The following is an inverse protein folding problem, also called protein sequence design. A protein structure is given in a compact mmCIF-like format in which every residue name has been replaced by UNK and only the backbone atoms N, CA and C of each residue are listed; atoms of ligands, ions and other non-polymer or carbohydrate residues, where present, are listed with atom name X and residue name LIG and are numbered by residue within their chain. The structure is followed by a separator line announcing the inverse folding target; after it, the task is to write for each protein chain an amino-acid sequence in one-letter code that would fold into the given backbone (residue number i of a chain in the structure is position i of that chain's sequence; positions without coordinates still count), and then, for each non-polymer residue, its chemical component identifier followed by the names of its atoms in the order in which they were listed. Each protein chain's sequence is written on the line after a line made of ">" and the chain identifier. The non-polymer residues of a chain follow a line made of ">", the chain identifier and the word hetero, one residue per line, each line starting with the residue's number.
data_IF_115352737145
#
_entry.id   IF_115352737145
#
_cell.length_a   1.000
_cell.length_b   1.000
_cell.length_c   1.000
_cell.angle_alpha   90.00
_cell.angle_beta   90.00
_cell.angle_gamma   90.00
#
_symmetry.space_group_name_H-M   'P 1'
#
loop_
_entity.id
_entity.type
_entity.pdbx_description
1 polymer ?
#
# COMPACT_ATOMS: atom_id res chain seq x y z
N UNK A 1 -1.29 9.12 -33.60
CA UNK A 1 -0.38 9.75 -32.87
C UNK A 1 -0.86 9.72 -31.39
N UNK A 2 0.38 9.72 -30.23
CA UNK A 2 0.04 9.54 -29.17
C UNK A 2 0.91 10.71 -28.41
N UNK A 3 -0.39 11.38 -27.48
CA UNK A 3 -0.02 12.65 -26.73
C UNK A 3 0.00 12.26 -25.10
N UNK A 4 1.03 12.38 -24.70
CA UNK A 4 1.17 12.15 -22.90
C UNK A 4 1.65 13.30 -22.32
N UNK A 5 0.88 13.59 -21.39
CA UNK A 5 0.96 14.90 -20.38
C UNK A 5 0.84 14.00 -19.12
N UNK A 6 1.33 14.70 -17.93
CA UNK A 6 1.04 14.97 -16.29
C UNK A 6 0.14 15.76 -15.83
N UNK A 7 -0.89 15.56 -14.93
CA UNK A 7 -1.90 16.78 -14.55
C UNK A 7 -0.92 17.53 -13.76
N UNK A 8 0.20 17.30 -13.04
CA UNK A 8 1.42 18.08 -12.25
C UNK A 8 1.66 19.07 -13.54
N UNK A 9 2.26 18.74 -14.54
CA UNK A 9 2.60 19.87 -15.89
C UNK A 9 1.60 21.11 -16.02
N UNK A 10 0.32 20.94 -15.64
CA UNK A 10 -0.67 21.51 -15.46
C UNK A 10 -0.81 22.71 -14.40
N UNK A 11 0.07 22.12 -13.50
CA UNK A 11 0.22 23.24 -11.87
C UNK A 11 1.37 24.10 -11.89
N UNK A 12 1.62 24.90 -12.50
CA UNK A 12 2.47 26.25 -12.53
C UNK A 12 2.70 26.68 -11.74
N UNK A 13 3.76 27.95 -11.32
CA UNK A 13 3.30 29.22 -10.41
C UNK A 13 3.04 30.07 -11.38
N UNK A 14 2.47 30.02 -12.35
CA UNK A 14 2.71 31.27 -13.11
C UNK A 14 0.93 31.40 -13.97
N UNK A 15 -0.19 31.71 -13.60
CA UNK A 15 -1.53 32.47 -13.97
C UNK A 15 -1.79 32.34 -15.39
N UNK A 16 -1.84 31.33 -15.70
CA UNK A 16 -2.86 30.96 -17.13
C UNK A 16 -1.77 30.18 -17.77
N UNK A 17 -0.43 29.44 -17.75
CA UNK A 17 0.32 28.75 -18.32
C UNK A 17 -0.26 27.23 -18.38
N UNK A 18 -0.78 27.42 -17.08
CA UNK A 18 -1.31 25.68 -17.53
C UNK A 18 -2.53 24.89 -17.95
N UNK A 19 -3.21 26.87 -18.21
CA UNK A 19 -4.53 26.57 -19.20
C UNK A 19 -4.28 26.23 -20.78
N UNK A 20 -2.77 27.71 -20.85
CA UNK A 20 -2.36 27.59 -22.24
C UNK A 20 -2.34 26.07 -22.45
N UNK A 21 -1.32 25.12 -22.07
CA UNK A 21 -0.87 23.80 -22.09
C UNK A 21 -1.61 23.10 -22.53
N UNK A 22 -2.77 23.28 -21.95
CA UNK A 22 -4.39 22.18 -22.11
C UNK A 22 -4.68 22.43 -23.45
N UNK A 23 -4.43 24.37 -23.56
CA UNK A 23 -5.27 24.33 -25.26
C UNK A 23 -4.20 23.79 -26.08
N UNK A 24 -3.08 23.99 -26.40
CA UNK A 24 -2.14 23.61 -27.21
C UNK A 24 -2.16 22.01 -27.57
N UNK A 25 -2.30 21.49 -26.39
CA UNK A 25 -1.97 19.90 -26.50
C UNK A 25 -3.70 19.07 -27.18
N UNK A 26 -4.67 20.24 -26.80
CA UNK A 26 -5.85 19.31 -27.44
C UNK A 26 -5.96 20.30 -28.99
N UNK A 27 -4.99 20.94 -29.05
CA UNK A 27 -5.06 21.72 -30.70
C UNK A 27 -4.61 20.94 -31.56
N UNK A 28 -3.02 20.94 -31.13
CA UNK A 28 -2.35 19.43 -31.67
C UNK A 28 -2.88 17.99 -31.60
N UNK A 29 -2.87 17.64 -31.02
CA UNK A 29 -4.29 16.58 -30.90
C UNK A 29 -5.40 16.53 -31.99
N UNK A 30 -6.13 17.39 -32.37
CA UNK A 30 -7.00 17.76 -33.26
C UNK A 30 -6.24 17.69 -34.70
N UNK A 31 -5.16 18.06 -34.23
CA UNK A 31 -5.05 18.52 -35.50
C UNK A 31 -4.03 17.11 -36.75
N UNK A 32 -3.98 16.29 -35.57
CA UNK A 32 -3.28 15.06 -35.97
C UNK A 32 -4.13 14.07 -35.40
N UNK A 33 -5.57 14.25 -35.59
CA UNK A 33 -6.69 13.21 -35.27
C UNK A 33 -6.74 12.17 -36.95
N UNK A 34 -7.30 11.12 -36.15
CA UNK A 34 -7.24 10.48 -35.59
C UNK A 34 -6.03 10.23 -34.06
N UNK A 35 -6.46 10.75 -33.07
CA UNK A 35 -4.84 10.66 -31.86
C UNK A 35 -5.77 10.05 -30.29
N UNK A 36 -4.47 9.63 -29.79
CA UNK A 36 -5.02 9.80 -28.21
C UNK A 36 -4.35 10.61 -27.53
N UNK A 37 -4.95 11.09 -27.02
CA UNK A 37 -4.41 11.97 -25.61
C UNK A 37 -4.53 10.90 -24.00
N UNK A 38 -3.18 10.69 -23.42
CA UNK A 38 -2.79 10.54 -22.67
C UNK A 38 -2.75 11.46 -21.11
N UNK A 39 -4.14 11.27 -19.97
CA UNK A 39 -3.51 12.58 -19.35
C UNK A 39 -3.40 11.36 -17.32
N UNK A 40 -2.33 12.02 -17.24
CA UNK A 40 -1.62 11.08 -15.82
C UNK A 40 -1.83 12.03 -15.08
N UNK A 41 -1.96 11.59 -13.80
CA UNK A 41 -2.03 12.03 -12.15
C UNK A 41 -3.03 13.40 -12.43
N UNK A 42 -4.44 13.39 -13.31
CA UNK A 42 -5.41 14.19 -13.22
C UNK A 42 -5.77 14.46 -11.84
N UNK A 43 -5.90 14.21 -10.90
CA UNK A 43 -6.50 14.69 -9.06
C UNK A 43 -5.51 15.99 -8.70
N UNK A 44 -3.95 15.75 -9.17
CA UNK A 44 -3.21 16.77 -9.22
C UNK A 44 -3.79 18.43 -9.17
N UNK A 45 -4.62 18.06 -10.80
CA UNK A 45 -5.02 19.40 -10.63
C UNK A 45 -6.22 20.02 -9.55
N UNK A 46 -7.25 18.58 -9.15
CA UNK A 46 -8.15 19.09 -8.60
C UNK A 46 -7.94 18.91 -7.01
N UNK A 47 -6.49 18.83 -6.40
CA UNK A 47 -6.51 18.57 -4.94
C UNK A 47 -6.36 19.77 -4.37
N UNK A 48 -7.03 20.18 -3.51
CA UNK A 48 -6.95 21.30 -2.48
C UNK A 48 -6.40 20.45 -1.28
N UNK A 49 -4.61 21.88 -1.67
CA UNK A 49 -3.46 21.37 -0.51
C UNK A 49 -4.37 22.65 0.44
N UNK A 50 -4.75 22.46 2.01
CA UNK A 50 -5.02 22.94 2.73
C UNK A 50 -4.71 24.45 2.85
N UNK A 51 -5.81 25.19 3.50
CA UNK A 51 -5.89 27.03 3.80
C UNK A 51 -4.53 27.42 3.90
N UNK A 52 -3.48 27.82 2.86
CA UNK A 52 -2.45 29.01 2.83
C UNK A 52 -3.30 30.17 1.74
N UNK A 53 -2.95 31.40 2.39
CA UNK A 53 -2.85 32.80 2.13
C UNK A 53 -2.06 32.85 0.95
N UNK A 54 -2.53 32.35 -0.29
CA UNK A 54 -1.64 33.21 -1.81
C UNK A 54 -2.43 32.44 -2.98
N UNK A 55 -2.43 32.64 -3.62
CA UNK A 55 -2.92 33.24 -5.16
C UNK A 55 -2.59 31.93 -6.60
N UNK A 56 -2.49 30.58 -5.87
CA UNK A 56 -2.69 29.49 -6.41
C UNK A 56 -3.76 28.95 -6.33
N UNK A 57 -4.93 29.44 -6.00
CA UNK A 57 -6.06 29.20 -6.17
C UNK A 57 -6.58 29.08 -8.09
N UNK A 58 -6.53 30.31 -8.07
CA UNK A 58 -7.01 30.85 -9.40
C UNK A 58 -6.48 30.18 -10.77
N UNK A 59 -5.18 29.75 -10.58
CA UNK A 59 -4.55 29.28 -11.42
C UNK A 59 -5.15 27.66 -12.03
N UNK A 60 -5.40 26.91 -11.02
CA UNK A 60 -5.70 25.54 -10.56
C UNK A 60 -6.55 25.67 -11.19
N UNK A 61 -7.66 26.24 -10.54
CA UNK A 61 -9.52 26.72 -10.97
C UNK A 61 -9.71 26.53 -12.61
N UNK A 62 -9.13 27.74 -13.04
CA UNK A 62 -8.72 28.01 -14.48
C UNK A 62 -8.06 26.92 -15.39
N UNK A 63 -7.09 26.45 -14.80
CA UNK A 63 -6.39 25.30 -15.66
C UNK A 63 -7.93 23.99 -15.78
N UNK A 64 -8.14 23.53 -14.50
CA UNK A 64 -9.37 22.66 -14.39
C UNK A 64 -10.38 22.94 -15.39
N UNK A 65 -10.80 23.99 -15.11
CA UNK A 65 -12.35 24.73 -16.31
C UNK A 65 -11.81 24.79 -17.52
N UNK A 66 -10.43 24.87 -17.97
CA UNK A 66 -10.08 24.85 -19.99
C UNK A 66 -9.94 23.64 -19.77
N UNK A 67 -9.60 22.76 -18.89
CA UNK A 67 -9.66 20.83 -19.36
C UNK A 67 -11.18 20.86 -19.20
N UNK A 68 -12.11 21.27 -18.50
CA UNK A 68 -13.49 20.70 -18.29
C UNK A 68 -14.02 21.27 -20.02
N UNK A 69 -13.65 22.79 -20.47
CA UNK A 69 -14.00 23.19 -21.32
C UNK A 69 -13.43 22.57 -22.82
N UNK A 70 -12.36 22.28 -22.97
CA UNK A 70 -11.90 21.08 -23.90
C UNK A 70 -12.51 19.51 -24.21
N UNK A 71 -12.76 19.13 -23.17
CA UNK A 71 -13.79 18.18 -22.85
C UNK A 71 -14.92 18.21 -23.06
N UNK A 72 -15.45 19.82 -22.87
CA UNK A 72 -17.02 20.00 -22.95
C UNK A 72 -17.31 19.53 -21.09
N UNK A 73 -18.50 21.07 -21.05
CA UNK A 73 -18.62 21.60 -19.63
C UNK A 73 -19.30 20.39 -18.30
N UNK A 74 -19.83 19.26 -18.65
CA UNK A 74 -20.05 18.12 -17.37
C UNK A 74 -19.38 16.51 -17.87
N UNK A 75 -18.39 16.35 -16.82
CA UNK A 75 -17.33 15.37 -16.94
C UNK A 75 -17.99 13.86 -16.65
N UNK A 76 -19.16 13.91 -16.63
CA UNK A 76 -19.79 12.74 -16.67
C UNK A 76 -21.41 12.83 -17.65
N UNK A 77 -21.38 13.54 -18.48
CA UNK A 77 -22.42 13.34 -19.49
C UNK A 77 -21.56 13.03 -21.19
N UNK A 78 -22.60 12.04 -21.63
CA UNK A 78 -22.48 11.17 -22.93
C UNK A 78 -21.47 11.94 -23.60
N UNK A 79 -20.31 11.56 -24.25
CA UNK A 79 -19.50 12.20 -25.23
C UNK A 79 -18.48 13.28 -24.19
N UNK A 80 -17.88 12.65 -23.46
CA UNK A 80 -16.79 12.97 -22.94
C UNK A 80 -16.16 11.98 -22.19
N UNK A 81 -16.29 11.51 -20.75
CA UNK A 81 -15.85 10.37 -19.97
C UNK A 81 -16.87 9.05 -20.41
N UNK A 82 -16.86 8.52 -21.41
CA UNK A 82 -17.75 7.47 -21.70
C UNK A 82 -17.89 6.48 -20.57
N UNK A 83 -17.16 6.14 -20.09
CA UNK A 83 -16.32 4.65 -19.17
C UNK A 83 -15.36 5.39 -17.97
N UNK A 84 -16.01 5.30 -16.76
CA UNK A 84 -15.34 5.19 -15.54
C UNK A 84 -15.19 3.61 -15.06
N UNK A 85 -13.33 3.17 -15.37
CA UNK A 85 -12.87 2.00 -15.16
C UNK A 85 -12.07 1.93 -14.01
N UNK A 86 -12.76 1.36 -13.01
CA UNK A 86 -11.90 1.20 -11.14
C UNK A 86 -10.45 0.16 -11.87
N UNK A 87 -9.60 0.53 -11.04
CA UNK A 87 -8.34 -0.34 -11.47
C UNK A 87 -8.02 -0.70 -9.68
N UNK A 88 -8.95 -1.37 -9.23
CA UNK A 88 -8.41 -2.22 -7.75
C UNK A 88 -6.72 -3.04 -7.72
N UNK A 89 -6.56 -2.98 -6.31
CA UNK A 89 -5.51 -3.91 -6.19
C UNK A 89 -5.78 -5.21 -6.93
N UNK A 90 -4.95 -5.90 -7.27
CA UNK A 90 -4.59 -7.43 -8.35
C UNK A 90 -4.90 -8.53 -7.27
N UNK A 91 -5.71 -9.40 -7.73
CA UNK A 91 -5.98 -10.75 -7.23
C UNK A 91 -4.19 -11.62 -7.68
N UNK A 92 -4.60 -12.80 -6.92
CA UNK A 92 -3.58 -13.35 -6.65
C UNK A 92 -2.74 -14.28 -7.86
N UNK A 93 -3.44 -13.85 -8.96
CA UNK A 93 -2.56 -14.17 -10.27
C UNK A 93 -2.27 -13.32 -10.98
N UNK A 94 -3.56 -11.76 -10.81
CA UNK A 94 -2.61 -10.16 -10.83
C UNK A 94 -1.43 -10.58 -10.56
N UNK A 95 -0.92 -10.54 -9.37
CA UNK A 95 0.18 -10.14 -8.36
C UNK A 95 1.18 -11.40 -8.79
N UNK A 96 0.93 -12.30 -8.77
CA UNK A 96 1.65 -13.44 -9.95
C UNK A 96 2.40 -13.18 -11.16
N UNK A 97 2.03 -12.54 -12.53
CA UNK A 97 1.81 -11.74 -13.38
C UNK A 97 2.67 -10.55 -13.16
N UNK A 98 2.45 -10.08 -12.48
CA UNK A 98 3.02 -8.27 -11.92
C UNK A 98 4.92 -9.26 -11.72
N UNK A 99 4.76 -9.92 -10.74
CA UNK A 99 5.95 -10.60 -9.96
C UNK A 99 6.76 -10.64 -11.29
N UNK A 100 6.54 -12.09 -12.17
CA UNK A 100 6.58 -12.47 -13.60
C UNK A 100 7.31 -11.20 -14.20
N UNK A 101 6.76 -9.98 -14.50
CA UNK A 101 7.34 -8.55 -15.11
C UNK A 101 8.80 -8.46 -14.33
N UNK A 102 8.37 -8.24 -13.11
CA UNK A 102 9.43 -7.53 -12.65
C UNK A 102 10.64 -8.33 -11.70
N UNK A 103 10.15 -9.76 -11.85
CA UNK A 103 11.68 -10.62 -12.31
C UNK A 103 12.50 -10.93 -13.20
N UNK A 104 11.79 -10.56 -14.70
CA UNK A 104 12.62 -10.99 -16.07
C UNK A 104 13.89 -10.17 -16.00
N UNK A 105 14.18 -9.24 -15.29
CA UNK A 105 15.39 -8.87 -15.47
C UNK A 105 16.35 -8.69 -14.41
N UNK A 106 16.00 -9.98 -12.93
CA UNK A 106 16.58 -9.97 -12.11
C UNK A 106 17.33 -11.39 -12.08
N UNK A 107 18.15 -11.51 -11.51
CA UNK A 107 19.11 -12.75 -11.17
C UNK A 107 18.15 -13.43 -9.89
N UNK A 108 17.02 -14.43 -10.62
CA UNK A 108 16.35 -15.16 -9.45
C UNK A 108 17.20 -16.89 -9.08
N UNK A 109 16.91 -17.14 -8.08
CA UNK A 109 17.12 -18.22 -7.81
C UNK A 109 16.02 -19.35 -8.45
N UNK A 110 16.56 -20.38 -8.75
CA UNK A 110 16.12 -21.78 -8.56
C UNK A 110 14.57 -21.98 -7.38
N UNK A 111 14.84 -21.43 -6.46
CA UNK A 111 14.06 -21.93 -4.89
C UNK A 111 13.50 -20.60 -4.78
N UNK A 112 12.86 -19.77 -5.79
CA UNK A 112 12.57 -18.46 -5.55
C UNK A 112 10.72 -18.97 -6.44
N UNK A 113 9.49 -18.87 -5.42
CA UNK A 113 8.28 -19.48 -5.64
C UNK A 113 7.61 -18.44 -5.95
N UNK A 114 7.29 -17.35 -7.06
CA UNK A 114 6.55 -16.22 -7.44
C UNK A 114 5.11 -16.53 -7.27
N UNK A 115 4.65 -17.71 -7.35
CA UNK A 115 2.95 -18.03 -6.69
C UNK A 115 3.03 -18.19 -5.43
N UNK A 116 4.14 -18.60 -4.38
CA UNK A 116 3.66 -18.46 -3.42
C UNK A 116 4.04 -17.03 -2.94
N UNK A 117 4.90 -16.10 -3.25
CA UNK A 117 5.14 -14.62 -2.77
C UNK A 117 4.00 -14.03 -3.21
N UNK A 118 3.08 -14.17 -4.57
CA UNK A 118 1.88 -13.55 -4.92
C UNK A 118 0.66 -14.11 -3.65
N UNK A 119 0.60 -15.41 -3.21
CA UNK A 119 -0.33 -15.33 -2.46
C UNK A 119 0.18 -14.97 -0.47
N UNK A 120 1.60 -14.56 -0.30
CA UNK A 120 1.74 -13.98 0.67
C UNK A 120 2.01 -12.88 0.81
N UNK A 121 1.42 -12.03 -0.48
CA UNK A 121 0.92 -10.28 -0.45
C UNK A 121 -0.35 -9.72 -0.91
N UNK A 122 -1.04 -10.28 -0.06
CA UNK A 122 -2.43 -9.99 -0.63
C UNK A 122 -3.07 -8.19 -0.11
N UNK A 123 -3.19 -7.72 -1.05
CA UNK A 123 -3.49 -6.09 -1.28
C UNK A 123 -2.16 -5.79 -1.45
N UNK A 124 -1.15 -5.85 -1.56
CA UNK A 124 -0.32 -5.40 -2.55
C UNK A 124 -0.39 -5.06 -4.09
N UNK A 125 -0.12 -3.43 -4.22
CA UNK A 125 -0.53 -3.03 -5.47
C UNK A 125 0.93 -3.26 -6.29
N UNK A 126 0.80 -2.89 -7.72
CA UNK A 126 2.33 -3.34 -8.48
C UNK A 126 3.20 -2.49 -8.46
N UNK A 127 2.94 -1.57 -7.41
CA UNK A 127 3.88 -0.72 -7.20
C UNK A 127 4.58 -1.16 -5.83
N UNK A 128 3.89 -1.92 -4.82
CA UNK A 128 4.28 -2.84 -3.68
C UNK A 128 5.05 -3.81 -4.30
N UNK A 129 4.95 -4.80 -5.29
CA UNK A 129 5.67 -5.75 -5.83
C UNK A 129 6.73 -5.65 -6.66
N UNK A 130 6.69 -4.29 -7.39
CA UNK A 130 8.11 -3.69 -7.80
C UNK A 130 9.03 -3.59 -6.83
N UNK A 131 8.27 -2.81 -6.02
CA UNK A 131 9.35 -2.47 -4.92
C UNK A 131 9.87 -3.66 -4.30
N UNK A 132 9.55 -4.39 -3.59
CA UNK A 132 9.43 -5.65 -3.07
C UNK A 132 10.64 -6.15 -3.99
N UNK A 133 10.42 -6.86 -4.98
CA UNK A 133 11.46 -7.30 -6.36
C UNK A 133 12.52 -6.32 -6.03
N UNK A 134 13.08 -4.84 -6.21
CA UNK A 134 13.65 -4.04 -5.88
C UNK A 134 14.48 -4.52 -4.77
N UNK A 135 13.43 -4.38 -3.41
CA UNK A 135 14.69 -4.68 -1.99
C UNK A 135 15.18 -5.83 -2.45
N UNK A 136 14.73 -6.95 -2.83
CA UNK A 136 15.35 -8.10 -2.71
C UNK A 136 16.53 -8.30 -3.36
N UNK A 137 16.60 -7.32 -4.54
CA UNK A 137 17.73 -6.81 -5.66
C UNK A 137 18.55 -6.45 -4.39
N UNK A 138 18.68 -5.51 -3.85
CA UNK A 138 19.17 -4.85 -2.86
C UNK A 138 19.85 -5.25 -1.94
N UNK A 139 19.05 -5.90 -1.21
CA UNK A 139 19.28 -7.15 -0.16
C UNK A 139 20.08 -7.68 -0.56
N UNK A 140 20.58 -8.27 -1.58
CA UNK A 140 21.07 -9.42 -1.65
C UNK A 140 22.71 -8.92 -2.90
N UNK A 141 22.48 -8.02 -2.93
CA UNK A 141 24.04 -6.92 -3.62
C UNK A 141 24.64 -6.89 -2.18
N UNK A 142 23.71 -5.98 -1.50
CA UNK A 142 24.38 -5.48 0.01
C UNK A 142 24.94 -6.79 0.81
N UNK A 143 24.65 -7.91 0.52
CA UNK A 143 25.01 -9.28 1.09
C UNK A 143 26.16 -9.79 0.38
N UNK A 144 26.55 -9.29 -0.89
CA UNK A 144 27.47 -10.10 -1.47
C UNK A 144 27.07 -10.97 -2.64
N UNK A 145 25.42 -11.24 -2.79
CA UNK A 145 25.02 -12.05 -3.27
C UNK A 145 24.95 -12.15 -4.79
N UNK A 146 24.84 -13.03 -5.85
CA UNK A 146 24.79 -12.36 -7.02
C UNK A 146 23.48 -12.95 -7.54
N UNK A 147 22.13 -14.06 -6.93
CA UNK A 147 21.69 -14.89 -6.93
C UNK A 147 20.57 -14.10 -6.12
N UNK A 148 19.27 -13.60 -6.10
CA UNK A 148 18.19 -13.20 -5.46
C UNK A 148 17.68 -14.84 -4.90
N UNK A 149 17.58 -14.91 -3.68
CA UNK A 149 16.96 -16.46 -2.93
C UNK A 149 15.72 -15.70 -2.37
N UNK A 150 14.47 -17.19 -2.01
CA UNK A 150 13.74 -16.98 -0.93
C UNK A 150 13.96 -16.36 0.10
N UNK A 151 14.93 -16.78 0.95
CA UNK A 151 15.01 -16.04 1.96
C UNK A 151 15.42 -13.95 1.57
N UNK A 152 15.91 -13.49 0.73
CA UNK A 152 16.10 -12.53 0.68
C UNK A 152 14.91 -11.68 0.16
N UNK A 153 13.83 -12.75 -0.51
CA UNK A 153 12.41 -12.32 -0.46
C UNK A 153 11.55 -11.61 0.56
N UNK A 154 11.67 -13.15 0.97
CA UNK A 154 11.20 -13.13 2.49
C UNK A 154 11.39 -12.04 3.82
N UNK A 155 12.54 -11.51 3.22
CA UNK A 155 12.69 -10.58 4.49
C UNK A 155 12.67 -8.96 4.18
N UNK A 156 12.97 -9.13 2.55
CA UNK A 156 12.25 -7.53 1.81
C UNK A 156 11.07 -7.23 1.65
N UNK A 157 10.14 -8.75 1.66
CA UNK A 157 8.44 -8.69 2.00
C UNK A 157 8.23 -8.31 3.65
N UNK A 158 9.01 -8.34 4.71
CA UNK A 158 9.01 -8.03 5.87
C UNK A 158 9.19 -6.55 6.17
N UNK A 159 10.22 -6.16 5.25
CA UNK A 159 10.61 -4.98 4.69
C UNK A 159 9.78 -4.05 4.46
N UNK A 160 8.92 -4.10 3.53
CA UNK A 160 7.59 -3.50 2.82
C UNK A 160 6.54 -3.13 3.78
N UNK A 161 6.11 -4.81 4.52
CA UNK A 161 5.29 -4.98 5.62
C UNK A 161 5.35 -4.12 6.47
N UNK A 162 6.36 -4.35 7.66
CA UNK A 162 6.58 -3.88 8.69
C UNK A 162 8.06 -2.45 8.51
N UNK A 163 8.49 -2.05 7.59
CA UNK A 163 9.50 -1.21 7.61
C UNK A 163 10.75 -1.94 7.77
N UNK A 164 11.85 -0.96 7.86
CA UNK A 164 12.81 -1.24 8.54
C UNK A 164 13.39 -2.04 9.76
N UNK A 165 14.31 -2.60 9.88
CA UNK A 165 14.49 -3.41 11.45
C UNK A 165 15.58 -1.91 12.16
N UNK A 166 15.33 -2.34 13.58
CA UNK A 166 15.82 -0.93 13.91
C UNK A 166 17.20 -1.96 14.69
N UNK A 167 18.28 -1.81 14.14
CA UNK A 167 19.38 -2.35 14.81
C UNK A 167 19.78 -1.84 15.75
N UNK A 168 19.67 -0.42 16.17
CA UNK A 168 20.11 0.13 17.25
C UNK A 168 19.39 0.11 18.46
N UNK A 169 18.49 -0.29 18.59
CA UNK A 169 17.36 -0.03 19.71
C UNK A 169 17.73 -1.09 20.62
N UNK A 170 18.14 -0.51 22.18
CA UNK A 170 18.28 -1.08 22.80
C UNK A 170 17.36 -1.11 23.92
N UNK A 171 16.77 -2.69 24.14
CA UNK A 171 15.36 -3.21 24.64
C UNK A 171 15.79 -3.98 25.77
N UNK A 172 15.65 -3.19 27.38
CA UNK A 172 15.71 -4.40 28.13
C UNK A 172 15.17 -5.56 28.22
N UNK A 173 15.32 -6.38 29.09
CA UNK A 173 15.11 -7.88 29.32
C UNK A 173 13.56 -8.25 29.52
N UNK A 174 13.38 -7.12 30.27
CA UNK A 174 11.30 -6.49 30.86
C UNK A 174 10.64 -6.36 29.38
N UNK A 175 11.08 -5.17 29.02
CA UNK A 175 10.08 -4.95 27.90
C UNK A 175 10.41 -6.05 26.93
N UNK A 176 11.29 -6.72 26.53
CA UNK A 176 11.36 -8.25 25.51
C UNK A 176 10.72 -8.87 26.08
N UNK A 177 10.53 -8.98 27.09
CA UNK A 177 9.53 -10.07 28.01
C UNK A 177 8.31 -9.79 28.06
N UNK A 178 7.52 -8.31 28.11
CA UNK A 178 6.35 -8.11 27.63
C UNK A 178 5.82 -8.30 25.83
N UNK A 179 7.06 -7.57 25.29
CA UNK A 179 6.42 -7.73 23.52
C UNK A 179 6.60 -8.91 23.54
N UNK A 180 7.18 -10.55 23.57
CA UNK A 180 7.05 -11.44 23.50
C UNK A 180 5.86 -11.98 24.18
N UNK A 181 5.61 -11.62 25.52
CA UNK A 181 3.87 -12.38 25.63
C UNK A 181 2.94 -11.91 24.75
N UNK A 182 3.05 -10.32 24.48
CA UNK A 182 2.08 -9.65 23.75
C UNK A 182 1.77 -10.22 22.30
N UNK A 183 2.52 -10.61 21.42
CA UNK A 183 3.04 -10.74 20.34
C UNK A 183 2.48 -12.15 20.27
N UNK A 184 2.91 -13.20 21.08
CA UNK A 184 2.05 -14.25 21.67
C UNK A 184 0.83 -14.85 22.23
N UNK A 185 0.48 -14.14 22.34
CA UNK A 185 -1.04 -14.02 22.71
C UNK A 185 -2.18 -13.34 21.38
N UNK A 186 -1.68 -12.85 20.58
CA UNK A 186 -2.08 -12.55 19.50
C UNK A 186 -1.97 -13.41 18.48
N UNK A 187 -1.08 -14.23 18.34
CA UNK A 187 -0.33 -15.19 17.98
C UNK A 187 -1.08 -16.81 18.22
N UNK A 188 -1.72 -16.77 19.58
CA UNK A 188 -2.40 -17.97 20.02
C UNK A 188 -3.89 -17.99 19.87
N UNK A 189 -4.47 -16.76 20.02
CA UNK A 189 -5.51 -16.55 19.44
C UNK A 189 -6.15 -16.46 18.51
N UNK A 190 -5.44 -16.07 17.19
CA UNK A 190 -5.44 -16.02 15.77
C UNK A 190 -5.44 -17.51 15.36
N UNK A 191 -4.08 -18.34 16.34
CA UNK A 191 -4.45 -19.81 15.92
C UNK A 191 -5.45 -20.40 16.10
N UNK A 192 -6.02 -20.51 17.19
CA UNK A 192 -7.24 -21.28 18.26
C UNK A 192 -8.56 -20.66 17.08
N UNK A 193 -8.90 -19.11 16.57
CA UNK A 193 -9.60 -18.94 16.32
C UNK A 193 -10.17 -19.74 15.07
N UNK A 194 -11.18 -20.21 14.37
CA UNK A 194 -11.17 -20.88 13.03
C UNK A 194 -11.78 -20.12 12.26
N UNK A 195 -11.63 -18.74 11.89
CA UNK A 195 -11.74 -17.65 11.23
C UNK A 195 -11.03 -16.48 11.22
N UNK A 196 -10.22 -16.54 12.31
CA UNK A 196 -8.86 -16.01 12.21
C UNK A 196 -8.09 -15.92 11.13
N UNK A 197 -7.08 -15.36 10.45
CA UNK A 197 -6.17 -15.17 9.26
C UNK A 197 -4.99 -16.36 10.10
N UNK A 198 -4.68 -16.92 9.25
CA UNK A 198 -3.30 -18.08 9.96
C UNK A 198 -2.13 -16.83 10.15
N UNK A 199 -1.84 -17.45 10.87
CA UNK A 199 -0.58 -17.08 11.83
C UNK A 199 0.54 -17.40 11.13
N UNK A 200 1.27 -16.03 10.65
CA UNK A 200 2.29 -16.39 9.24
C UNK A 200 4.05 -16.55 10.30
N UNK A 201 3.98 -15.53 10.82
CA UNK A 201 5.47 -14.58 11.86
C UNK A 201 4.94 -14.57 12.91
N UNK A 202 5.68 -14.74 14.26
CA UNK A 202 6.06 -13.44 15.19
C UNK A 202 7.08 -13.25 15.21
N UNK A 203 7.54 -11.79 15.49
CA UNK A 203 9.26 -11.24 15.97
C UNK A 203 8.91 -10.00 17.41
N UNK A 204 9.77 -10.13 17.68
CA UNK A 204 10.02 -8.96 18.74
C UNK A 204 10.88 -8.53 18.27
N UNK A 205 11.34 -8.46 17.10
CA UNK A 205 12.20 -7.64 16.46
C UNK A 205 11.62 -6.08 16.23
N UNK A 206 12.10 -4.86 16.62
CA UNK A 206 11.63 -3.71 16.23
C UNK A 206 11.87 -3.83 14.50
N UNK A 207 10.33 -3.19 14.18
CA UNK A 207 10.49 -2.46 12.32
C UNK A 207 9.33 -1.34 12.73
N UNK A 208 9.83 -0.16 11.94
CA UNK A 208 9.41 0.96 11.75
C UNK A 208 8.96 1.63 12.99
N UNK A 209 7.75 1.98 13.79
CA UNK A 209 7.06 2.38 14.43
C UNK A 209 6.77 1.30 15.61
N UNK A 210 6.73 -0.29 15.19
CA UNK A 210 6.73 -1.07 15.86
C UNK A 210 7.95 -1.87 16.81
N UNK A 211 7.29 -2.36 18.31
CA UNK A 211 8.45 -2.95 19.34
C UNK A 211 8.52 -4.37 18.84
N UNK A 212 7.53 -5.36 18.54
CA UNK A 212 7.11 -6.31 17.96
C UNK A 212 6.40 -6.59 17.07
N UNK A 213 5.72 -7.52 16.25
CA UNK A 213 4.56 -7.77 15.10
C UNK A 213 4.28 -9.08 15.45
N UNK A 214 2.95 -9.69 14.78
CA UNK A 214 2.76 -10.72 14.40
C UNK A 214 1.97 -10.38 13.08
N UNK A 215 2.37 -11.60 12.24
CA UNK A 215 2.11 -11.22 10.92
C UNK A 215 1.10 -12.44 10.64
N UNK A 216 -0.28 -12.16 10.48
CA UNK A 216 -0.93 -12.92 9.84
C UNK A 216 -1.38 -12.63 8.63
N UNK A 217 -1.16 -13.66 7.38
CA UNK A 217 -1.58 -13.62 5.54
C UNK A 217 -2.98 -14.27 5.52
N UNK A 218 -3.83 -14.33 5.36
CA UNK A 218 -5.18 -14.46 4.72
C UNK A 218 -5.01 -15.74 3.82
N UNK A 219 -5.66 -16.68 3.77
CA UNK A 219 -5.43 -18.18 2.53
C UNK A 219 -6.08 -17.56 1.02
N UNK A 220 -6.87 -16.39 0.97
CA UNK A 220 -7.42 -16.07 -0.24
C UNK A 220 -7.59 -14.84 0.04
N UNK A 221 -7.55 -14.05 -0.74
CA UNK A 221 -7.98 -12.77 -1.30
C UNK A 221 -9.25 -12.33 -1.47
N UNK A 222 -9.86 -11.84 0.00
CA UNK A 222 -11.52 -11.46 0.87
C UNK A 222 -11.90 -10.41 0.21
N UNK A 223 -13.07 -10.19 -0.45
CA UNK A 223 -13.94 -9.39 -0.58
C UNK A 223 -14.89 -8.97 0.19
N UNK A 224 -15.31 -9.80 1.19
CA UNK A 224 -16.54 -9.81 2.15
C UNK A 224 -15.46 -10.10 3.21
N UNK A 225 -16.23 -9.46 4.64
CA UNK A 225 -16.00 -10.02 5.81
C UNK A 225 -17.29 -10.37 6.43
N UNK A 226 -17.14 -11.56 6.74
CA UNK A 226 -18.48 -11.85 8.00
C UNK A 226 -18.64 -11.46 9.24
N UNK A 227 -19.57 -11.48 9.90
CA UNK A 227 -19.51 -10.95 11.28
C UNK A 227 -18.66 -12.13 12.28
N UNK A 228 -18.44 -13.08 11.72
CA UNK A 228 -18.26 -14.16 12.29
C UNK A 228 -16.62 -13.97 12.40
N UNK A 229 -16.01 -13.30 10.94
CA UNK A 229 -14.78 -12.93 10.85
C UNK A 229 -14.53 -12.02 12.05
N UNK A 230 -14.90 -10.94 12.07
CA UNK A 230 -15.07 -9.28 12.22
C UNK A 230 -14.47 -9.79 14.19
N UNK A 231 -15.81 -10.53 14.58
CA UNK A 231 -15.14 -11.11 15.87
C UNK A 231 -14.27 -11.89 16.24
N UNK A 232 -13.28 -12.77 15.26
CA UNK A 232 -12.45 -13.66 15.45
C UNK A 232 -11.21 -12.80 15.58
N UNK A 233 -11.59 -11.56 14.74
CA UNK A 233 -10.53 -10.48 14.07
C UNK A 233 -10.15 -9.40 15.20
N UNK A 234 -11.84 -9.18 16.45
CA UNK A 234 -11.40 -8.19 17.52
C UNK A 234 -10.52 -8.99 18.37
N UNK A 235 -11.11 -10.64 18.58
CA UNK A 235 -10.18 -11.34 19.67
C UNK A 235 -8.87 -11.36 19.47
N UNK A 236 -8.81 -11.12 18.17
CA UNK A 236 -7.58 -11.34 18.05
C UNK A 236 -6.17 -10.06 18.31
N UNK A 237 -7.22 -9.17 17.80
CA UNK A 237 -6.50 -8.10 18.33
C UNK A 237 -6.02 -7.64 19.70
N UNK A 238 -7.49 -8.10 20.84
CA UNK A 238 -7.10 -8.06 22.13
C UNK A 238 -6.20 -8.74 23.30
N UNK A 239 -5.69 -9.91 21.89
CA UNK A 239 -4.88 -11.40 22.59
C UNK A 239 -3.62 -10.86 23.09
N UNK A 240 -3.06 -9.64 22.54
CA UNK A 240 -1.74 -9.35 23.32
C UNK A 240 -1.82 -8.17 24.46
N UNK A 241 -3.11 -7.52 24.83
CA UNK A 241 -3.22 -7.13 25.62
C UNK A 241 -3.86 -7.41 26.63
N UNK A 242 -4.78 -9.03 26.58
CA UNK A 242 -4.93 -10.03 27.60
C UNK A 242 -3.75 -10.70 28.07
N UNK A 243 -2.67 -11.14 27.32
CA UNK A 243 -1.63 -11.96 27.50
C UNK A 243 -0.30 -10.83 28.22
N UNK A 244 -0.63 -9.64 28.50
CA UNK A 244 -0.03 -8.48 29.24
C UNK A 244 -0.88 -8.54 30.81
N UNK A 245 -2.27 -8.49 30.66
CA UNK A 245 -2.77 -8.72 31.60
C UNK A 245 -2.30 -9.73 32.40
N UNK A 246 -2.76 -11.03 31.80
CA UNK A 246 -1.97 -12.41 32.87
C UNK A 246 -0.50 -12.61 33.15
N UNK A 247 0.15 -12.52 32.43
CA UNK A 247 1.79 -12.87 32.44
C UNK A 247 2.81 -11.80 32.89
N UNK A 248 2.44 -10.14 32.76
CA UNK A 248 3.18 -8.87 33.18
C UNK A 248 2.28 -8.49 34.45
N UNK A 249 3.55 -7.89 35.50
CA UNK A 249 3.15 -7.15 36.39
C UNK A 249 2.40 -6.04 36.03
N UNK A 250 2.26 -5.21 34.65
CA UNK A 250 1.18 -4.49 34.08
C UNK A 250 0.80 -4.06 33.55
N UNK A 251 -0.40 -3.47 32.66
CA UNK A 251 -0.30 -3.22 30.83
C UNK A 251 0.80 -2.16 30.51
N UNK A 252 0.68 -2.39 29.21
CA UNK A 252 1.49 -1.11 28.31
C UNK A 252 0.62 -0.60 27.69
N UNK A 253 1.57 0.65 26.74
CA UNK A 253 0.59 1.35 25.87
C UNK A 253 1.10 0.67 24.08
N UNK A 254 1.52 -0.42 24.26
CA UNK A 254 1.91 -1.22 23.03
C UNK A 254 0.55 -1.47 22.32
N UNK A 255 -0.37 -1.87 22.87
CA UNK A 255 -1.60 -2.25 22.70
C UNK A 255 -2.60 -0.96 21.82
N UNK A 256 -2.02 0.41 21.71
CA UNK A 256 -2.97 1.48 21.31
C UNK A 256 -3.13 1.11 20.14
N UNK A 257 -2.65 1.02 18.99
CA UNK A 257 -2.59 0.22 17.54
C UNK A 257 -3.94 -0.66 17.38
N UNK A 258 -3.87 -1.72 18.24
CA UNK A 258 -4.64 -3.10 18.69
C UNK A 258 -6.14 -2.53 18.86
N UNK A 259 -6.03 -1.67 19.78
CA UNK A 259 -7.35 -1.05 20.05
C UNK A 259 -7.58 0.05 19.33
N UNK A 260 -7.08 0.88 18.20
CA UNK A 260 -7.60 1.66 17.52
C UNK A 260 -8.22 1.02 16.38
N UNK A 261 -7.70 -0.08 15.67
CA UNK A 261 -7.94 -0.87 14.88
C UNK A 261 -9.29 -2.25 15.11
N UNK A 262 -9.03 -2.09 16.48
CA UNK A 262 -10.70 -2.92 17.27
C UNK A 262 -11.53 -1.98 16.94
N UNK A 263 -11.98 -1.14 17.49
CA UNK A 263 -12.50 -0.05 17.71
C UNK A 263 -13.02 0.30 16.44
N UNK A 264 -11.83 0.11 15.28
CA UNK A 264 -12.41 0.86 13.79
C UNK A 264 -13.58 -0.48 13.17
N UNK A 265 -13.18 -1.67 13.90
CA UNK A 265 -13.46 -3.09 13.13
C UNK A 265 -15.19 -3.07 13.91
N UNK A 266 -15.19 -2.87 15.68
CA UNK A 266 -16.67 -2.59 15.86
C UNK A 266 -17.61 -1.38 15.59
N UNK A 267 -17.00 -0.72 14.89
CA UNK A 267 -17.91 0.48 14.36
C UNK A 267 -18.55 0.00 12.96
N UNK A 268 -17.52 -1.01 12.41
CA UNK A 268 -18.19 -1.29 11.15
C UNK A 268 -19.07 -3.14 10.95
N UNK A 269 -19.59 -3.30 12.55
CA UNK A 269 -20.46 -4.29 12.49
C UNK A 269 -21.50 -3.58 13.01
#
# INVERSE_FOLDING_TARGET
>A
PFFSISGSDFVEMFVGVGASRVRDLFQQAKDAAPSIIFIDEIDAVGRQRGAGLGGGHDEREQTLNQLLVELDPALLRPGRFDRQIVVDAPDVRGRERILQVHAKDKPIGSDVDLKRIAQLTPGFTGADLMNLMNESALLTARRGKKIITMREVNESMERVIAGPERKGRVMDDQTKHTIAYHESGHALVGHLLPKADPVHKISIISRGRALGYTLSIPKEDKVLNTVGEMRDELAVFMGGRVAEEIFCDDVTTGASNDLERATKIARQM
#
